data_IF_623082874827
#
_entry.id   IF_623082874827
#
_cell.length_a   1.000
_cell.length_b   1.000
_cell.length_c   1.000
_cell.angle_alpha   90.00
_cell.angle_beta   90.00
_cell.angle_gamma   90.00
#
_symmetry.space_group_name_H-M   'P 1'
#
loop_
_entity.id
_entity.type
_entity.pdbx_description
1 polymer ?
#
# COMPACT_ATOMS: atom_id res chain seq x y z
N UNK A 1 -2.98 -7.38 -1.50
CA UNK A 1 -2.20 -7.79 -0.23
C UNK A 1 -3.21 -9.24 0.41
N UNK A 2 -4.05 -9.05 0.99
CA UNK A 2 -4.71 -9.96 1.99
C UNK A 2 -5.00 -11.28 1.17
N UNK A 3 -5.85 -10.96 -0.20
CA UNK A 3 -6.02 -11.83 -1.86
C UNK A 3 -5.00 -12.73 -1.31
N UNK A 4 -3.79 -12.42 -2.21
CA UNK A 4 -2.58 -12.98 -2.66
C UNK A 4 -2.13 -13.87 -1.19
N UNK A 5 -1.83 -12.95 0.04
CA UNK A 5 -2.00 -14.04 0.78
C UNK A 5 -2.47 -14.94 1.35
N UNK A 6 -3.51 -15.03 1.37
CA UNK A 6 -5.06 -16.32 1.39
C UNK A 6 -4.73 -17.25 0.69
N UNK A 7 -4.47 -17.26 -0.84
CA UNK A 7 -4.44 -17.84 -1.63
C UNK A 7 -2.95 -18.98 -1.78
N UNK A 8 -1.84 -18.23 -1.92
CA UNK A 8 -0.98 -18.66 -1.88
C UNK A 8 -0.57 -19.62 -0.83
N UNK A 9 -0.33 -21.45 -0.76
CA UNK A 9 -0.42 -22.24 0.55
C UNK A 9 0.75 -21.40 1.34
N UNK A 10 0.54 -22.01 2.55
CA UNK A 10 1.50 -21.57 3.88
C UNK A 10 1.05 -20.30 4.00
N UNK A 11 0.31 -19.28 3.91
CA UNK A 11 -0.04 -17.80 4.28
C UNK A 11 -0.52 -18.13 5.74
N UNK A 12 -0.50 -16.91 6.66
CA UNK A 12 -1.28 -16.95 7.90
C UNK A 12 -2.52 -16.54 8.15
N UNK A 13 -3.28 -15.60 7.00
CA UNK A 13 -3.87 -15.09 6.73
C UNK A 13 -5.53 -15.68 6.49
N UNK A 14 -6.00 -16.06 7.62
CA UNK A 14 -7.31 -16.40 8.13
C UNK A 14 -8.13 -15.24 7.77
N UNK A 15 -8.35 -15.00 6.29
CA UNK A 15 -9.58 -13.66 5.23
C UNK A 15 -10.61 -13.56 6.40
N UNK A 16 -10.31 -13.34 7.32
CA UNK A 16 -11.95 -12.84 8.33
C UNK A 16 -12.74 -12.36 7.56
N UNK A 17 -14.35 -12.08 7.67
CA UNK A 17 -15.33 -11.58 7.31
C UNK A 17 -14.99 -9.83 7.66
N UNK A 18 -14.49 -9.80 9.08
CA UNK A 18 -14.17 -8.65 9.51
C UNK A 18 -12.83 -8.00 8.54
N UNK A 19 -11.97 -8.64 8.11
CA UNK A 19 -10.71 -8.07 7.73
C UNK A 19 -11.02 -7.51 6.12
N UNK A 20 -12.02 -8.62 4.96
CA UNK A 20 -12.98 -8.06 3.73
C UNK A 20 -14.01 -6.89 4.11
N UNK A 21 -14.58 -7.18 4.98
CA UNK A 21 -15.48 -5.54 5.02
C UNK A 21 -14.93 -4.60 5.42
N UNK A 22 -13.72 -4.41 6.25
CA UNK A 22 -12.82 -3.52 6.56
C UNK A 22 -11.95 -2.67 5.23
N UNK A 23 -11.35 -3.59 4.42
CA UNK A 23 -10.78 -3.62 3.05
C UNK A 23 -11.93 -2.66 2.00
N UNK A 24 -13.19 -3.21 2.29
CA UNK A 24 -14.55 -2.91 1.28
C UNK A 24 -14.81 -1.44 1.80
N UNK A 25 -14.66 -1.20 3.14
CA UNK A 25 -15.29 -0.17 3.83
C UNK A 25 -14.08 0.79 3.42
N UNK A 26 -12.87 1.11 3.55
CA UNK A 26 -12.01 1.41 3.27
C UNK A 26 -11.49 1.50 2.00
N UNK A 27 -12.27 0.92 0.97
CA UNK A 27 -12.22 0.89 -0.94
C UNK A 27 -13.63 1.78 -0.87
N UNK A 28 -14.00 1.69 -0.47
CA UNK A 28 -15.54 2.79 -0.65
C UNK A 28 -14.91 4.35 -0.27
N UNK A 29 -14.24 3.76 1.08
CA UNK A 29 -13.81 5.48 1.39
C UNK A 29 -12.88 6.28 0.38
N UNK A 30 -12.21 5.30 -0.46
CA UNK A 30 -11.08 6.02 -1.11
C UNK A 30 -11.93 6.45 -2.84
N UNK A 31 -12.61 5.44 -2.55
CA UNK A 31 -13.75 5.83 -4.08
C UNK A 31 -14.58 7.39 -3.93
N UNK A 32 -15.38 7.21 -2.45
CA UNK A 32 -15.79 8.57 -2.40
C UNK A 32 -14.88 9.89 -2.40
N UNK A 33 -13.60 9.84 -1.63
CA UNK A 33 -12.17 11.05 -1.80
C UNK A 33 -12.17 11.26 -3.05
N UNK A 34 -11.95 10.38 -3.89
CA UNK A 34 -11.29 10.68 -5.56
C UNK A 34 -12.52 11.38 -6.06
N UNK A 35 -13.70 10.77 -6.34
CA UNK A 35 -14.95 11.41 -6.26
C UNK A 35 -15.62 11.21 -7.51
N UNK A 36 -15.35 10.58 -8.74
CA UNK A 36 -15.54 10.18 -9.87
C UNK A 36 -16.95 10.07 -9.97
N UNK A 37 -17.58 10.95 -10.71
CA UNK A 37 -18.80 10.75 -11.39
C UNK A 37 -18.79 9.55 -12.38
N UNK A 38 -20.42 8.88 -12.29
CA UNK A 38 -20.30 7.56 -13.08
C UNK A 38 -20.41 7.79 -14.48
N UNK A 39 -20.42 9.18 -15.02
CA UNK A 39 -20.32 9.46 -16.47
C UNK A 39 -18.51 9.50 -16.95
N UNK A 40 -17.76 10.32 -15.73
CA UNK A 40 -16.37 10.17 -15.82
C UNK A 40 -15.58 8.64 -15.93
N UNK A 41 -16.63 7.77 -14.78
CA UNK A 41 -15.87 6.63 -15.47
C UNK A 41 -16.29 6.24 -16.53
N UNK A 42 -17.39 6.01 -17.29
CA UNK A 42 -17.92 5.10 -18.39
C UNK A 42 -17.14 5.44 -19.55
N UNK A 43 -16.89 7.24 -19.65
CA UNK A 43 -16.02 7.97 -21.16
C UNK A 43 -14.56 7.38 -20.28
N UNK A 44 -14.00 7.08 -18.99
CA UNK A 44 -12.34 6.58 -19.50
C UNK A 44 -12.03 5.51 -20.19
N UNK A 45 -10.75 6.05 -20.51
CA UNK A 45 -9.50 5.94 -21.02
C UNK A 45 -9.09 4.56 -20.23
N UNK A 46 -9.53 3.17 -20.71
CA UNK A 46 -9.40 1.98 -19.69
C UNK A 46 -7.73 1.70 -19.87
N UNK A 47 -7.22 2.14 -20.21
CA UNK A 47 -5.48 2.04 -20.25
C UNK A 47 -4.70 2.52 -18.76
N UNK A 48 -5.32 3.31 -18.61
CA UNK A 48 -4.75 3.97 -17.37
C UNK A 48 -5.25 2.71 -16.19
N UNK A 49 -6.47 2.51 -16.05
CA UNK A 49 -7.17 1.77 -14.82
C UNK A 49 -6.88 0.61 -15.47
N UNK A 50 -6.26 0.04 -15.80
CA UNK A 50 -5.76 -1.57 -16.39
C UNK A 50 -4.43 -1.69 -16.20
N UNK A 51 -3.68 -0.86 -16.52
CA UNK A 51 -2.19 -0.32 -15.73
C UNK A 51 -1.95 -0.33 -14.50
N UNK A 52 -2.89 0.59 -13.75
CA UNK A 52 -2.82 0.76 -12.54
C UNK A 52 -3.05 -0.34 -11.37
N UNK A 53 -4.01 -1.44 -12.26
CA UNK A 53 -4.54 -2.90 -11.62
C UNK A 53 -3.28 -3.72 -11.78
N UNK A 54 -2.66 -3.79 -12.74
CA UNK A 54 -1.39 -4.72 -12.80
C UNK A 54 -0.48 -4.24 -11.82
N UNK A 55 0.14 -2.70 -12.01
CA UNK A 55 1.00 -2.31 -10.75
C UNK A 55 0.32 -2.80 -9.54
N UNK A 56 -0.73 -2.53 -9.02
CA UNK A 56 -0.95 -3.20 -8.00
C UNK A 56 -0.81 -4.47 -7.73
N UNK A 57 -1.46 -5.07 -8.66
CA UNK A 57 -1.45 -6.71 -8.62
C UNK A 57 0.34 -6.92 -8.29
N UNK A 58 1.11 -6.97 -9.42
CA UNK A 58 2.70 -6.76 -9.28
C UNK A 58 2.71 -6.69 -8.17
N UNK A 59 2.71 -5.29 -7.59
CA UNK A 59 3.16 -4.41 -6.02
C UNK A 59 2.56 -5.87 -4.91
N UNK A 60 1.81 -6.36 -5.17
CA UNK A 60 1.02 -6.85 -4.08
C UNK A 60 1.96 -8.45 -3.76
N UNK A 61 1.99 -8.89 -4.93
CA UNK A 61 2.44 -10.60 -5.56
C UNK A 61 4.07 -10.27 -5.03
N UNK A 62 4.50 -9.06 -5.07
CA UNK A 62 5.89 -8.93 -4.65
C UNK A 62 6.25 -8.61 -3.28
N UNK A 63 5.06 -7.82 -3.03
CA UNK A 63 5.56 -7.98 -1.75
C UNK A 63 5.04 -9.48 -0.19
N UNK A 64 4.49 -10.19 -0.75
CA UNK A 64 3.62 -11.54 -0.19
C UNK A 64 5.18 -12.32 -1.04
N UNK A 65 5.42 -12.23 -2.18
CA UNK A 65 6.59 -13.02 -2.31
C UNK A 65 7.93 -13.10 -1.52
N UNK A 66 8.33 -11.18 -1.33
CA UNK A 66 9.18 -11.04 -0.22
C UNK A 66 9.12 -11.32 0.96
N UNK A 67 8.13 -11.75 1.78
CA UNK A 67 8.13 -11.70 2.76
C UNK A 67 8.39 -13.30 3.03
N UNK A 68 7.49 -14.18 2.22
CA UNK A 68 7.58 -15.70 1.86
C UNK A 68 9.20 -16.19 1.67
N UNK A 69 9.97 -15.26 1.32
CA UNK A 69 11.32 -16.07 1.24
C UNK A 69 12.36 -14.67 1.77
N UNK A 70 12.26 -14.41 2.56
CA UNK A 70 13.37 -14.00 3.44
C UNK A 70 14.70 -14.18 3.38
N UNK A 71 15.58 -13.22 2.86
CA UNK A 71 17.13 -13.23 2.44
C UNK A 71 17.72 -13.06 3.34
N UNK A 72 18.83 -13.65 3.92
CA UNK A 72 19.89 -13.59 4.94
C UNK A 72 20.59 -11.79 4.38
N UNK A 73 20.88 -11.37 3.35
CA UNK A 73 20.45 -10.05 2.64
C UNK A 73 20.36 -8.96 4.25
N UNK A 74 20.90 -7.88 4.49
CA UNK A 74 20.28 -6.61 5.17
C UNK A 74 19.11 -6.40 4.25
N UNK A 75 17.84 -5.67 5.08
CA UNK A 75 16.35 -5.27 4.44
C UNK A 75 17.07 -4.21 3.51
N UNK A 76 18.03 -3.47 3.55
CA UNK A 76 18.71 -2.35 2.96
C UNK A 76 19.41 -2.39 1.43
N UNK A 77 19.24 -3.77 0.91
CA UNK A 77 20.44 -4.46 0.40
C UNK A 77 19.20 -4.84 -1.00
N UNK A 78 18.10 -5.05 -0.44
CA UNK A 78 16.70 -6.00 -0.89
C UNK A 78 16.05 -4.40 -1.39
N UNK A 79 16.14 -3.50 -0.40
CA UNK A 79 15.41 -1.99 -0.96
C UNK A 79 16.66 -1.32 -2.40
N UNK A 80 17.94 -1.16 -1.94
CA UNK A 80 18.87 -0.60 -2.87
C UNK A 80 18.59 -1.59 -4.14
N UNK A 81 18.78 -2.92 -4.48
CA UNK A 81 18.68 -3.51 -5.52
C UNK A 81 17.08 -3.38 -6.27
N UNK A 82 16.26 -3.16 -5.11
CA UNK A 82 14.98 -3.31 -6.21
C UNK A 82 14.92 -1.64 -6.84
N UNK A 83 15.26 -0.88 -5.83
CA UNK A 83 15.50 0.94 -6.61
C UNK A 83 15.99 1.14 -8.07
N UNK A 84 17.43 0.21 -7.87
CA UNK A 84 18.42 0.13 -9.18
C UNK A 84 17.34 -0.49 -10.33
N UNK A 85 17.19 -1.73 -10.19
CA UNK A 85 15.96 -2.55 -10.82
C UNK A 85 14.69 -1.58 -11.47
N UNK A 86 14.00 -1.30 -10.72
CA UNK A 86 12.96 -0.69 -10.77
C UNK A 86 12.84 0.70 -11.47
N UNK A 87 14.14 1.54 -10.94
CA UNK A 87 14.21 3.12 -11.73
C UNK A 87 14.44 2.75 -12.85
N UNK A 88 15.78 1.93 -12.99
CA UNK A 88 16.58 1.47 -14.54
C UNK A 88 15.50 1.06 -15.31
N UNK A 89 14.70 0.01 -14.84
CA UNK A 89 13.38 -0.23 -16.11
C UNK A 89 12.56 0.87 -16.20
N UNK A 90 11.98 1.48 -15.09
CA UNK A 90 11.39 2.97 -15.50
C UNK A 90 11.92 3.93 -16.89
N UNK A 91 13.10 4.24 -16.09
CA UNK A 91 13.88 4.80 -16.82
C UNK A 91 14.37 4.59 -18.47
N UNK A 92 14.55 3.08 -18.42
CA UNK A 92 14.66 2.61 -19.94
C UNK A 92 13.08 2.67 -21.00
N UNK A 93 12.00 2.67 -20.33
CA UNK A 93 10.88 2.96 -20.95
C UNK A 93 10.39 4.36 -20.96
N UNK A 94 10.94 5.14 -20.28
CA UNK A 94 10.88 6.33 -20.80
C UNK A 94 11.47 6.70 -21.92
N UNK A 95 12.80 6.45 -21.77
CA UNK A 95 14.17 6.52 -23.18
C UNK A 95 13.29 5.82 -24.37
N UNK A 96 12.41 4.76 -24.41
CA UNK A 96 12.39 3.65 -24.95
C UNK A 96 10.34 4.79 -25.96
N UNK A 97 10.07 5.59 -24.97
CA UNK A 97 8.86 6.44 -25.51
C UNK A 97 9.34 7.94 -25.95
N UNK A 98 10.60 7.67 -26.13
CA UNK A 98 11.41 9.21 -26.29
C UNK A 98 11.24 10.57 -25.65
N UNK A 99 10.63 10.42 -24.00
CA UNK A 99 10.75 11.04 -23.40
C UNK A 99 11.87 12.47 -22.94
N UNK A 100 12.56 11.94 -23.43
CA UNK A 100 13.76 12.57 -23.32
C UNK A 100 14.03 13.93 -23.73
N UNK A 101 13.42 14.43 -24.84
CA UNK A 101 13.29 16.06 -25.10
C UNK A 101 12.69 16.24 -24.23
N UNK A 102 11.69 16.02 -23.42
CA UNK A 102 11.06 16.47 -22.03
C UNK A 102 11.85 16.77 -21.30
N UNK A 103 12.96 16.22 -21.08
CA UNK A 103 13.10 15.64 -19.63
C UNK A 103 14.24 17.43 -19.79
N UNK A 104 13.77 18.12 -18.65
CA UNK A 104 14.83 19.29 -18.20
C UNK A 104 15.54 19.75 -16.89
N UNK A 105 16.40 19.88 -16.37
CA UNK A 105 16.76 19.88 -15.20
C UNK A 105 16.79 21.31 -14.35
N UNK A 106 15.40 21.23 -13.71
CA UNK A 106 15.33 22.68 -13.31
C UNK A 106 15.70 22.01 -11.72
N UNK A 107 16.31 23.42 -11.24
CA UNK A 107 16.80 23.94 -9.31
C UNK A 107 15.20 23.00 -9.03
N UNK A 108 13.81 23.17 -9.15
CA UNK A 108 12.56 22.91 -8.44
C UNK A 108 12.28 21.21 -8.98
N UNK A 109 12.61 20.50 -10.17
CA UNK A 109 12.64 19.34 -10.11
C UNK A 109 14.05 18.57 -9.67
N UNK A 110 15.28 18.93 -9.34
CA UNK A 110 16.18 18.59 -8.51
C UNK A 110 15.72 18.73 -6.99
N UNK A 111 15.28 19.47 -6.35
CA UNK A 111 14.76 19.84 -4.65
C UNK A 111 13.77 18.82 -4.81
N UNK A 112 12.47 18.21 -5.87
CA UNK A 112 11.84 17.43 -5.65
C UNK A 112 12.15 15.56 -5.92
N UNK A 113 13.53 15.05 -6.64
CA UNK A 113 14.18 14.40 -6.94
C UNK A 113 14.69 14.32 -5.41
N UNK A 114 15.41 15.26 -4.82
CA UNK A 114 16.10 15.06 -3.75
C UNK A 114 15.15 14.56 -2.36
N UNK A 115 13.90 15.41 -2.59
CA UNK A 115 12.89 15.13 -1.52
C UNK A 115 12.19 13.77 -1.75
N UNK A 116 12.44 12.96 -2.85
CA UNK A 116 12.11 11.72 -2.89
C UNK A 116 12.82 10.77 -2.82
N UNK A 117 13.97 11.20 -3.11
CA UNK A 117 15.06 10.17 -2.86
C UNK A 117 15.08 10.04 -0.79
N UNK A 118 15.70 11.12 -0.62
CA UNK A 118 15.80 10.89 1.08
C UNK A 118 13.89 10.55 1.89
N UNK A 119 12.65 11.26 1.47
CA UNK A 119 11.87 10.73 2.38
C UNK A 119 11.09 9.83 1.56
N UNK A 120 11.14 9.76 0.18
CA UNK A 120 9.89 8.89 -0.20
C UNK A 120 11.07 7.21 -0.17
N UNK A 121 12.43 7.47 -0.77
CA UNK A 121 12.92 6.14 -0.75
C UNK A 121 13.58 5.94 0.21
N UNK A 122 14.71 6.30 1.07
CA UNK A 122 15.32 5.91 2.17
C UNK A 122 14.34 5.56 3.36
N UNK A 123 13.90 6.73 3.82
CA UNK A 123 13.14 7.24 4.95
C UNK A 123 11.51 5.92 4.43
N UNK A 124 11.09 6.24 3.60
CA UNK A 124 9.78 5.39 3.64
C UNK A 124 9.77 4.11 3.44
N UNK A 125 10.48 3.86 2.36
CA UNK A 125 11.08 2.00 1.34
C UNK A 125 11.29 1.46 2.74
N UNK A 126 12.69 2.01 3.82
CA UNK A 126 12.96 1.15 4.72
C UNK A 126 12.03 1.09 5.45
N UNK A 127 10.98 2.06 6.31
CA UNK A 127 10.33 1.61 7.44
C UNK A 127 9.04 0.37 6.70
N UNK A 128 8.96 0.82 5.05
CA UNK A 128 8.13 -0.46 4.60
C UNK A 128 8.44 -1.65 5.00
N UNK A 129 9.87 -1.71 4.25
CA UNK A 129 10.61 -3.33 4.22
C UNK A 129 10.80 -3.93 5.86
N UNK A 130 10.81 -2.60 7.01
CA UNK A 130 10.89 -2.92 8.07
C UNK A 130 9.75 -4.05 8.59
N UNK A 131 8.65 -2.71 7.89
CA UNK A 131 6.91 -3.21 8.00
C UNK A 131 6.59 -4.70 8.03
N UNK A 132 7.03 -4.60 6.86
CA UNK A 132 6.87 -6.00 6.07
C UNK A 132 7.24 -7.31 7.08
N UNK A 133 9.15 -7.30 7.19
CA UNK A 133 9.47 -8.04 8.44
C UNK A 133 8.48 -8.52 9.07
N UNK A 134 8.04 -7.58 10.07
CA UNK A 134 7.77 -7.19 11.39
C UNK A 134 5.94 -7.55 11.68
N UNK A 135 5.39 -7.55 10.84
CA UNK A 135 3.76 -7.34 10.31
C UNK A 135 3.15 -8.28 9.22
N UNK A 136 2.18 -8.53 9.40
CA UNK A 136 1.36 -9.34 8.57
C UNK A 136 1.51 -8.48 6.71
N UNK A 137 1.27 -9.23 6.04
CA UNK A 137 1.42 -8.10 5.12
C UNK A 137 -0.26 -7.46 4.39
N UNK A 138 -1.11 -8.43 4.97
CA UNK A 138 -2.41 -7.25 5.04
C UNK A 138 -2.31 -6.44 6.01
N UNK A 139 -1.88 -6.00 7.28
CA UNK A 139 -1.44 -5.16 8.21
C UNK A 139 -0.85 -3.47 7.76
N UNK A 140 0.29 -4.74 6.76
CA UNK A 140 1.20 -3.98 6.28
C UNK A 140 0.48 -3.02 4.74
N UNK A 141 -0.49 -3.67 4.44
CA UNK A 141 -1.30 -3.26 3.18
C UNK A 141 -2.15 -2.37 3.65
N UNK A 142 -2.38 -1.77 4.45
CA UNK A 142 -3.82 -1.23 4.97
C UNK A 142 -2.92 0.44 5.25
N UNK A 143 -1.54 0.34 5.05
CA UNK A 143 -0.72 1.97 4.60
C UNK A 143 -1.54 2.64 3.45
N UNK A 144 -1.77 1.47 2.57
CA UNK A 144 -2.06 2.12 0.96
C UNK A 144 -3.59 3.02 1.25
N UNK A 145 -4.51 2.83 2.46
CA UNK A 145 -5.71 3.61 2.35
C UNK A 145 -5.38 4.74 3.09
N UNK A 146 -4.29 4.90 4.15
CA UNK A 146 -3.57 6.31 5.05
C UNK A 146 -3.09 6.74 3.88
N UNK A 147 -2.03 6.85 3.08
CA UNK A 147 -1.77 8.03 2.29
C UNK A 147 -2.69 8.52 1.84
N UNK A 148 -3.84 8.60 1.03
CA UNK A 148 -4.63 9.51 0.62
C UNK A 148 -4.89 10.77 1.75
N UNK A 149 -5.40 10.05 2.84
CA UNK A 149 -5.54 10.69 4.25
C UNK A 149 -4.51 12.10 4.70
N UNK A 150 -3.57 11.27 4.38
CA UNK A 150 -2.09 12.49 4.94
C UNK A 150 -2.00 13.27 3.67
N UNK A 151 -2.23 13.00 2.10
CA UNK A 151 -2.25 13.56 1.36
C UNK A 151 -2.85 15.17 1.02
N UNK A 152 -4.51 14.60 1.39
CA UNK A 152 -5.22 15.84 1.80
C UNK A 152 -5.30 16.20 2.71
N UNK A 153 -4.68 16.28 3.84
CA UNK A 153 -4.00 16.88 5.11
C UNK A 153 -2.89 17.92 4.88
N UNK A 154 -1.93 16.96 3.98
CA UNK A 154 -0.84 18.19 3.56
C UNK A 154 -1.29 19.14 2.37
N UNK A 155 -2.03 18.72 1.73
CA UNK A 155 -2.67 19.92 0.77
C UNK A 155 -3.70 20.68 1.11
N UNK A 156 -4.01 20.78 2.72
CA UNK A 156 -4.68 21.31 3.23
C UNK A 156 -4.04 22.47 4.00
N UNK A 157 -3.03 21.64 5.08
CA UNK A 157 -1.97 22.53 5.59
C UNK A 157 -1.12 23.32 4.74
N UNK A 158 -0.26 22.54 3.38
CA UNK A 158 0.67 23.39 2.99
C UNK A 158 -0.31 24.50 1.60
N UNK A 159 -1.17 23.29 0.85
CA UNK A 159 -1.54 24.37 -0.23
C UNK A 159 -2.67 24.81 0.15
N UNK A 160 -2.92 24.96 0.74
CA UNK A 160 -4.34 25.53 1.28
C UNK A 160 -5.45 25.09 0.62
N UNK A 161 -5.83 23.81 0.00
CA UNK A 161 -6.65 23.32 -0.62
C UNK A 161 -8.12 23.13 -0.05
N UNK A 162 -9.23 23.70 -0.16
CA UNK A 162 -10.40 23.64 0.17
C UNK A 162 -10.88 22.31 1.10
N UNK A 163 -10.91 22.19 1.84
CA UNK A 163 -11.33 20.73 2.42
C UNK A 163 -13.12 20.52 2.79
N UNK A 164 -13.66 19.70 1.86
CA UNK A 164 -15.14 19.87 2.17
C UNK A 164 -15.86 18.76 2.39
N UNK A 165 -17.13 18.41 2.80
CA UNK A 165 -17.54 17.75 4.05
C UNK A 165 -17.45 16.59 3.77
N UNK A 166 -17.81 16.47 1.82
CA UNK A 166 -17.11 14.65 1.18
C UNK A 166 -15.90 14.27 2.22
N UNK A 167 -15.19 15.01 1.76
CA UNK A 167 -12.93 14.85 2.15
C UNK A 167 -13.15 14.03 3.95
N UNK A 168 -14.26 14.70 4.51
CA UNK A 168 -13.89 14.54 6.14
C UNK A 168 -14.90 13.27 5.74
N UNK A 169 -16.04 12.73 5.73
CA UNK A 169 -16.51 11.80 5.78
C UNK A 169 -16.00 10.31 5.03
N UNK A 170 -15.29 10.70 4.02
CA UNK A 170 -14.10 10.05 3.58
C UNK A 170 -13.03 9.42 4.03
N UNK A 171 -12.63 10.59 4.81
CA UNK A 171 -11.66 10.46 6.10
C UNK A 171 -11.55 9.52 7.36
N UNK A 172 -13.08 9.72 7.38
CA UNK A 172 -13.51 9.41 8.49
C UNK A 172 -13.96 7.69 8.25
N UNK A 173 -13.76 7.37 7.01
CA UNK A 173 -14.79 6.12 6.24
C UNK A 173 -12.96 4.88 6.56
N UNK A 174 -12.25 5.73 6.05
CA UNK A 174 -10.58 5.00 5.51
C UNK A 174 -10.19 4.75 7.54
N UNK A 175 -10.18 5.96 7.82
CA UNK A 175 -9.69 5.59 9.39
C UNK A 175 -9.76 4.83 10.46
N UNK A 176 -11.56 4.45 9.74
CA UNK A 176 -12.71 3.81 10.71
C UNK A 176 -12.10 2.21 10.00
N UNK A 177 -12.26 2.08 9.22
CA UNK A 177 -11.61 0.84 7.76
C UNK A 177 -10.27 0.71 8.54
N UNK A 178 -9.00 1.13 8.52
CA UNK A 178 -7.85 0.96 9.20
C UNK A 178 -7.96 0.52 10.70
N UNK A 179 -8.78 1.32 11.36
CA UNK A 179 -8.81 0.87 12.65
C UNK A 179 -9.26 -0.41 13.11
N UNK A 180 -10.17 -0.43 12.11
CA UNK A 180 -11.18 -1.94 12.26
C UNK A 180 -10.58 -3.33 12.05
N UNK A 181 -9.70 -3.13 10.62
CA UNK A 181 -8.27 -4.14 10.33
C UNK A 181 -7.91 -4.41 11.61
N UNK A 182 -6.72 -3.44 12.39
CA UNK A 182 -5.73 -3.21 13.02
C UNK A 182 -6.58 -4.17 14.58
N UNK A 183 -7.28 -3.32 14.97
CA UNK A 183 -8.11 -4.32 16.23
C UNK A 183 -8.56 -5.82 15.69
N UNK A 184 -8.80 -5.78 14.60
CA UNK A 184 -9.21 -6.82 14.59
C UNK A 184 -8.13 -8.45 14.76
N UNK A 185 -6.95 -8.15 14.19
CA UNK A 185 -5.90 -8.82 14.10
C UNK A 185 -5.26 -8.90 15.41
N UNK A 186 -5.71 -7.71 16.31
CA UNK A 186 -5.38 -8.12 18.37
C UNK A 186 -6.05 -8.73 18.53
N UNK A 187 -7.08 -9.19 18.48
CA UNK A 187 -8.10 -10.18 19.33
C UNK A 187 -7.31 -11.36 19.25
N UNK A 188 -6.23 -12.00 19.76
CA UNK A 188 -5.77 -13.02 20.13
C UNK A 188 -6.66 -14.10 20.18
N UNK A 189 -7.18 -15.37 19.38
CA UNK A 189 -8.35 -16.44 19.70
C UNK A 189 -8.17 -16.60 20.22
N UNK A 190 -8.97 -16.79 21.19
CA UNK A 190 -9.44 -18.04 22.47
C UNK A 190 -8.99 -19.44 22.10
N UNK A 191 -7.71 -19.56 21.29
CA UNK A 191 -7.96 -21.58 21.24
C UNK A 191 -6.34 -21.70 21.25
N UNK A 192 -5.72 -21.29 22.36
CA UNK A 192 -4.65 -21.90 23.21
C UNK A 192 -5.25 -23.08 24.05
N UNK A 193 -6.58 -23.17 24.76
CA UNK A 193 -7.25 -23.73 25.85
C UNK A 193 -7.95 -24.81 25.68
N UNK A 194 -7.17 -25.17 24.14
CA UNK A 194 -8.15 -26.85 23.72
C UNK A 194 -6.77 -27.94 24.04
N UNK A 195 -5.78 -27.52 23.87
CA UNK A 195 -4.18 -28.45 23.45
C UNK A 195 -4.05 -28.33 25.41
N UNK A 196 -3.87 -27.76 25.65
CA UNK A 196 -3.11 -27.91 27.29
C UNK A 196 -3.88 -28.60 27.78
N UNK A 197 -5.59 -28.62 27.79
CA UNK A 197 -6.29 -29.73 28.69
C UNK A 197 -6.15 -30.99 28.13
N UNK A 198 -5.35 -31.50 27.07
CA UNK A 198 -5.88 -32.48 26.19
C UNK A 198 -4.16 -33.50 26.34
N UNK A 199 -3.08 -32.50 26.44
CA UNK A 199 -1.44 -33.07 26.99
C UNK A 199 -1.34 -33.18 27.88
N UNK A 200 -2.19 -32.97 28.97
CA UNK A 200 -1.51 -32.93 30.69
C UNK A 200 -2.87 -34.63 31.48
N UNK A 201 -3.81 -35.19 30.22
CA UNK A 201 -4.33 -36.36 30.52
C UNK A 201 -4.06 -38.25 29.85
N UNK A 202 -2.18 -37.63 29.60
CA UNK A 202 -1.77 -38.62 29.30
C UNK A 202 -0.38 -38.58 29.66
#
# INVERSE_FOLDING_TARGET
>A
MAFFDAIIPGGSGDLSWRVVAGLLLGFAGTALLVGATPAQILHADLRGPIALTLASASWSLGSVYAKRHPTEASPYVGAALQMIVGGGAVALVGFALGEWSAWHLTPRGLGAIAYLVVFGSILGYSAYTYALRHASPTIVGTYAYVNPVIAVLLGWLILREPVTARTFVAMAMILGAVMWIQFSHRVPGIRRRAVATAGASE
#
